data_IF_547626352390
#
_entry.id   IF_547626352390
#
_cell.length_a   1.000
_cell.length_b   1.000
_cell.length_c   1.000
_cell.angle_alpha   90.00
_cell.angle_beta   90.00
_cell.angle_gamma   90.00
#
_symmetry.space_group_name_H-M   'P 1'
#
loop_
_entity.id
_entity.type
_entity.pdbx_description
1 polymer ?
#
# COMPACT_ATOMS: atom_id res chain seq x y z
N UNK A 1 -13.04 15.05 -4.76
CA UNK A 1 -13.17 13.73 -3.88
C UNK A 1 -11.29 13.19 -4.29
N UNK A 2 -11.02 13.60 -5.65
CA UNK A 2 -9.82 12.35 -6.51
C UNK A 2 -8.30 12.51 -6.14
N UNK A 3 -8.40 13.98 -5.57
CA UNK A 3 -7.09 14.68 -5.57
C UNK A 3 -6.16 14.39 -4.28
N UNK A 4 -6.83 14.31 -3.15
CA UNK A 4 -5.83 14.40 -1.67
C UNK A 4 -5.54 12.50 -1.64
N UNK A 5 -6.47 11.77 -2.40
CA UNK A 5 -5.82 9.69 -1.85
C UNK A 5 -4.80 9.79 -3.05
N UNK A 6 -4.39 10.62 -4.08
CA UNK A 6 -3.57 10.25 -4.99
C UNK A 6 -2.10 10.48 -4.20
N UNK A 7 -2.60 12.00 -3.71
CA UNK A 7 -1.13 12.88 -2.47
C UNK A 7 -0.78 11.56 -1.92
N UNK A 8 -1.95 11.20 -0.94
CA UNK A 8 -1.62 10.39 -0.02
C UNK A 8 -0.86 9.02 0.07
N UNK A 9 -1.42 8.26 -1.09
CA UNK A 9 -0.73 7.17 -2.08
C UNK A 9 0.99 7.36 -2.60
N UNK A 10 1.26 8.31 -2.94
CA UNK A 10 2.61 8.73 -3.07
C UNK A 10 3.18 8.81 -2.05
N UNK A 11 2.68 9.42 -0.66
CA UNK A 11 3.87 9.34 0.61
C UNK A 11 3.66 8.47 0.76
N UNK A 12 2.62 7.19 0.63
CA UNK A 12 2.88 5.86 1.43
C UNK A 12 3.79 5.20 0.45
N UNK A 13 3.80 4.98 -0.98
CA UNK A 13 4.41 3.91 -1.32
C UNK A 13 6.14 4.96 -1.33
N UNK A 14 6.10 5.87 -1.19
CA UNK A 14 7.85 6.29 -1.13
C UNK A 14 8.18 5.59 0.23
N UNK A 15 7.13 5.95 1.79
CA UNK A 15 7.82 5.52 2.94
C UNK A 15 8.29 3.63 2.43
N UNK A 16 6.99 3.19 2.24
CA UNK A 16 7.55 2.03 1.56
C UNK A 16 8.85 1.38 0.89
N UNK A 17 8.63 1.88 0.05
CA UNK A 17 10.18 1.46 -1.37
C UNK A 17 11.04 1.94 -0.47
N UNK A 18 11.47 3.57 0.34
CA UNK A 18 12.29 3.75 0.52
C UNK A 18 13.09 3.67 1.87
N UNK A 19 11.93 3.61 2.91
CA UNK A 19 12.12 3.44 4.60
C UNK A 19 12.15 2.10 4.88
N UNK A 20 11.67 1.33 3.87
CA UNK A 20 11.12 -0.26 4.63
C UNK A 20 11.39 -1.42 3.56
N UNK A 21 12.09 -0.96 2.18
CA UNK A 21 12.54 -1.67 1.57
C UNK A 21 11.99 -2.84 0.60
N UNK A 22 10.41 -2.16 0.77
CA UNK A 22 9.02 -2.41 0.19
C UNK A 22 9.21 -2.94 -1.33
N UNK A 23 9.20 -4.11 -2.23
CA UNK A 23 8.82 -4.00 -3.68
C UNK A 23 7.38 -3.80 -4.16
N UNK A 24 7.42 -2.46 -4.99
CA UNK A 24 5.94 -2.21 -5.02
C UNK A 24 5.65 -2.40 -7.16
N UNK A 25 4.72 -3.44 -7.39
CA UNK A 25 5.07 -3.60 -8.52
C UNK A 25 2.93 -2.95 -9.45
N UNK A 26 3.23 -2.76 -10.40
CA UNK A 26 1.91 -2.30 -10.81
C UNK A 26 1.43 -3.18 -11.58
N UNK A 27 -0.12 -3.70 -11.36
CA UNK A 27 -0.68 -4.51 -11.98
C UNK A 27 -2.30 -3.49 -12.67
N UNK A 28 -2.87 -4.47 -13.12
CA UNK A 28 -3.82 -3.74 -14.03
C UNK A 28 -5.05 -3.88 -12.89
N UNK A 29 -5.44 -4.02 -11.34
CA UNK A 29 -6.23 -3.36 -10.54
C UNK A 29 -5.56 -2.94 -9.81
N UNK A 30 -4.54 -2.25 -9.64
CA UNK A 30 -3.89 -1.99 -8.72
C UNK A 30 -2.28 -2.11 -8.29
N UNK A 31 -1.64 -1.90 -6.94
CA UNK A 31 -0.79 -1.72 -7.22
C UNK A 31 -0.02 -3.03 -6.10
N UNK A 32 0.89 -3.77 -6.06
CA UNK A 32 1.01 -4.79 -5.05
C UNK A 32 2.09 -4.42 -4.48
N UNK A 33 2.44 -4.57 -2.85
CA UNK A 33 3.30 -4.27 -2.61
C UNK A 33 3.68 -5.45 -1.72
N UNK A 34 4.94 -5.85 -1.95
CA UNK A 34 6.03 -7.27 -1.45
C UNK A 34 6.81 -6.73 -0.32
N UNK A 35 6.79 -7.10 0.73
CA UNK A 35 7.62 -7.10 2.04
C UNK A 35 9.06 -7.20 1.72
N UNK A 36 10.09 -7.08 2.15
CA UNK A 36 11.25 -7.15 2.00
C UNK A 36 11.37 -8.92 2.91
N UNK A 37 10.39 -9.05 3.91
CA UNK A 37 10.77 -10.33 3.92
C UNK A 37 9.66 -11.25 3.94
N UNK A 38 10.11 -11.99 3.10
CA UNK A 38 9.58 -13.17 2.28
C UNK A 38 8.72 -13.97 2.87
N UNK A 39 8.34 -13.91 4.28
CA UNK A 39 7.63 -14.98 4.86
C UNK A 39 6.26 -14.26 5.32
N UNK A 40 5.99 -12.73 5.04
CA UNK A 40 5.18 -11.86 5.18
C UNK A 40 3.99 -11.89 3.46
N UNK A 41 2.72 -11.60 3.84
CA UNK A 41 2.01 -11.78 2.69
C UNK A 41 2.03 -10.56 2.03
N UNK A 42 1.60 -10.59 0.81
CA UNK A 42 2.07 -9.04 -0.51
C UNK A 42 0.87 -8.65 0.32
N UNK A 43 0.50 -7.62 0.14
CA UNK A 43 -0.61 -6.67 0.16
C UNK A 43 -1.71 -6.00 -1.08
N UNK A 44 -2.03 -6.20 -1.37
CA UNK A 44 -2.83 -5.44 -2.94
C UNK A 44 -3.29 -3.96 -2.47
N UNK A 45 -2.96 -2.83 -3.30
CA UNK A 45 -3.64 -1.92 -3.11
C UNK A 45 -4.29 -1.46 -4.50
N UNK A 46 -5.79 -1.21 -4.11
CA UNK A 46 -6.57 -1.06 -5.67
C UNK A 46 -6.41 0.40 -5.72
N UNK A 47 -6.80 0.81 -7.08
CA UNK A 47 -6.84 1.99 -7.67
C UNK A 47 -7.88 2.92 -7.40
N UNK A 48 -8.69 2.39 -6.74
CA UNK A 48 -10.27 2.98 -6.44
C UNK A 48 -10.36 2.38 -5.39
N UNK A 49 -10.10 3.24 -4.00
CA UNK A 49 -10.71 3.16 -2.71
C UNK A 49 -12.04 2.97 -2.85
N UNK A 50 -13.22 2.53 -2.81
CA UNK A 50 -15.04 2.65 -2.59
C UNK A 50 -14.99 3.71 -1.61
N UNK A 51 -14.36 3.64 -0.54
CA UNK A 51 -14.70 4.21 0.18
C UNK A 51 -13.95 4.68 1.66
N UNK A 52 -13.47 5.33 2.39
CA UNK A 52 -12.67 5.68 3.30
C UNK A 52 -12.04 4.43 4.41
N UNK A 53 -13.27 3.75 4.69
CA UNK A 53 -13.43 2.40 4.80
C UNK A 53 -11.96 1.58 4.63
N UNK A 54 -12.10 1.48 3.43
CA UNK A 54 -11.51 0.16 2.30
C UNK A 54 -10.03 1.00 2.48
N UNK A 55 -9.41 2.62 2.90
CA UNK A 55 -8.09 2.43 2.99
C UNK A 55 -7.75 2.34 4.57
N UNK A 56 -8.62 2.61 5.41
CA UNK A 56 -8.31 2.00 7.19
C UNK A 56 -7.91 0.53 7.08
N UNK A 57 -8.42 -0.37 6.21
CA UNK A 57 -8.87 -1.59 6.22
C UNK A 57 -7.10 -2.18 5.18
N UNK A 58 -6.68 -1.46 4.15
CA UNK A 58 -5.45 -1.48 3.17
C UNK A 58 -4.04 -0.59 4.15
N UNK A 59 -4.60 -0.33 5.07
CA UNK A 59 -3.37 0.36 6.32
C UNK A 59 -3.24 -0.91 7.18
N UNK A 60 -4.35 -1.55 7.52
CA UNK A 60 -4.04 -2.08 8.69
C UNK A 60 -3.38 -3.42 7.89
N UNK A 61 -3.56 -4.12 6.73
CA UNK A 61 -3.18 -5.13 5.81
C UNK A 61 -1.51 -4.73 5.91
N UNK A 62 -0.99 -3.50 5.76
CA UNK A 62 -0.08 -3.47 5.68
C UNK A 62 0.94 -3.36 6.69
N UNK A 63 0.54 -3.26 7.90
CA UNK A 63 0.50 -3.34 9.80
C UNK A 63 0.42 -4.59 9.55
N UNK A 64 0.45 -5.60 9.15
CA UNK A 64 -0.11 -7.33 9.53
C UNK A 64 1.11 -7.77 8.19
N UNK A 65 1.61 -7.19 7.71
CA UNK A 65 2.71 -7.47 6.47
C UNK A 65 3.95 -6.86 7.21
N UNK A 66 4.00 -6.26 7.98
CA UNK A 66 4.56 -5.36 9.37
C UNK A 66 5.24 -4.27 8.86
N UNK A 67 4.70 -3.61 7.19
CA UNK A 67 5.20 -2.43 6.99
C UNK A 67 5.07 -1.53 8.83
N UNK A 68 5.60 -0.35 8.74
CA UNK A 68 4.87 0.71 9.90
C UNK A 68 4.42 2.09 8.70
N UNK A 69 2.83 1.95 8.69
CA UNK A 69 1.99 3.18 7.78
C UNK A 69 1.33 4.61 8.62
#
# INVERSE_FOLDING_TARGET
>A
MGNEYQKSLKVLFKKLESEQGARIETRRKGWMIYPPDTSRSAVMIHKTPSDRRAWANMLSELRRSGFTV
#
